data_IF_448367296482
#
_entry.id   IF_448367296482
#
_cell.length_a   1.000
_cell.length_b   1.000
_cell.length_c   1.000
_cell.angle_alpha   90.00
_cell.angle_beta   90.00
_cell.angle_gamma   90.00
#
_symmetry.space_group_name_H-M   'P 1'
#
loop_
_entity.id
_entity.type
_entity.pdbx_description
1 polymer ?
#
# COMPACT_ATOMS: atom_id res chain seq x y z
N UNK A 1 4.71 11.48 19.67
CA UNK A 1 5.72 12.57 18.99
C UNK A 1 6.18 12.02 17.63
N UNK A 2 5.43 12.54 16.52
CA UNK A 2 6.33 11.39 15.38
C UNK A 2 7.12 12.99 14.60
N UNK A 3 8.31 11.97 13.88
CA UNK A 3 9.29 12.85 13.88
C UNK A 3 9.47 11.94 12.37
N UNK A 4 10.10 13.16 10.93
CA UNK A 4 10.60 12.47 10.04
C UNK A 4 12.28 12.02 9.87
N UNK A 5 12.64 11.33 8.95
CA UNK A 5 13.99 10.93 9.03
C UNK A 5 15.08 11.75 8.85
N UNK A 6 14.56 13.65 8.84
CA UNK A 6 15.32 14.83 8.93
C UNK A 6 15.57 14.88 10.40
N UNK A 7 14.81 14.29 11.32
CA UNK A 7 14.12 14.95 12.35
C UNK A 7 13.45 15.74 12.82
N UNK A 8 12.70 16.30 11.62
CA UNK A 8 11.42 17.27 11.85
C UNK A 8 10.43 16.65 12.71
N UNK A 9 9.81 17.32 13.14
CA UNK A 9 8.72 17.00 14.59
C UNK A 9 7.27 17.25 13.73
N UNK A 10 6.82 16.54 13.03
CA UNK A 10 5.64 16.15 12.34
C UNK A 10 4.05 16.34 12.84
N UNK A 11 4.25 15.53 14.31
CA UNK A 11 2.84 15.84 15.02
C UNK A 11 3.25 15.50 16.26
N UNK A 12 2.45 16.51 17.20
CA UNK A 12 3.08 15.73 18.75
C UNK A 12 1.25 15.88 19.78
N UNK A 13 0.83 14.74 20.21
CA UNK A 13 -0.48 14.49 20.96
C UNK A 13 0.05 14.44 22.00
N UNK A 14 -0.72 14.75 23.10
CA UNK A 14 -0.86 14.51 24.54
C UNK A 14 -2.10 13.64 24.99
N UNK A 15 -2.34 12.62 25.37
CA UNK A 15 -2.99 11.97 26.07
C UNK A 15 -2.94 11.31 27.55
N UNK A 16 -3.62 10.82 27.74
CA UNK A 16 -3.70 9.81 28.97
C UNK A 16 -3.37 8.26 28.65
N UNK A 17 -2.70 7.50 29.50
CA UNK A 17 -2.49 6.00 29.27
C UNK A 17 -3.21 4.87 28.59
N UNK A 18 -4.27 5.56 27.76
CA UNK A 18 -5.68 4.78 26.99
C UNK A 18 -5.67 5.64 25.81
N UNK A 19 -5.44 6.58 25.10
CA UNK A 19 -5.97 7.49 24.28
C UNK A 19 -5.47 8.53 23.63
N UNK A 20 -4.12 7.70 23.50
CA UNK A 20 -3.18 8.63 22.39
C UNK A 20 -3.47 8.28 20.89
N UNK A 21 -3.55 9.25 20.08
CA UNK A 21 -4.22 8.81 19.01
C UNK A 21 -2.87 8.85 17.68
N UNK A 22 -2.85 8.06 17.43
CA UNK A 22 -1.54 7.72 16.06
C UNK A 22 -1.58 8.96 14.97
N UNK A 23 -0.38 9.40 15.22
CA UNK A 23 -0.47 9.88 13.57
C UNK A 23 -1.39 9.29 12.59
N UNK A 24 -1.73 10.05 11.57
CA UNK A 24 -2.28 9.73 9.89
C UNK A 24 -0.83 9.18 9.35
N UNK A 25 -0.56 7.99 8.56
CA UNK A 25 0.40 7.87 8.14
C UNK A 25 -0.03 7.00 7.41
N UNK A 26 0.71 7.24 6.14
CA UNK A 26 0.47 6.55 4.64
C UNK A 26 1.08 5.41 4.52
N UNK A 27 1.25 4.36 4.69
CA UNK A 27 2.21 3.25 4.65
C UNK A 27 2.01 2.85 2.98
N UNK A 28 3.40 2.26 2.64
CA UNK A 28 4.08 2.21 1.16
C UNK A 28 4.18 0.81 1.42
N UNK A 29 3.74 -0.18 0.36
CA UNK A 29 3.81 -1.50 0.60
C UNK A 29 5.04 -2.00 0.26
N UNK A 30 5.93 -1.13 -0.41
CA UNK A 30 7.51 -1.35 -0.63
C UNK A 30 8.73 -0.59 0.52
N UNK A 31 8.29 0.28 1.49
CA UNK A 31 9.41 0.67 2.03
C UNK A 31 8.57 1.31 3.68
N UNK A 32 9.32 1.64 4.58
CA UNK A 32 9.08 1.86 5.57
C UNK A 32 8.38 3.43 5.30
N UNK A 33 7.67 4.01 6.24
CA UNK A 33 6.42 5.14 5.95
C UNK A 33 7.44 6.26 6.05
N UNK A 34 8.54 6.41 6.86
CA UNK A 34 9.31 7.74 6.87
C UNK A 34 9.29 8.38 8.08
N UNK A 35 8.55 7.71 9.12
CA UNK A 35 7.81 8.69 9.97
C UNK A 35 8.30 7.32 11.71
N UNK A 36 8.80 7.71 12.44
CA UNK A 36 9.54 7.56 13.67
C UNK A 36 8.49 7.95 14.68
N UNK A 37 7.85 7.19 16.20
CA UNK A 37 7.28 7.54 16.77
C UNK A 37 8.03 7.98 18.32
N UNK A 38 7.66 8.33 19.19
CA UNK A 38 8.36 8.50 20.30
C UNK A 38 6.97 8.81 21.13
N UNK A 39 6.72 7.87 22.32
CA UNK A 39 5.93 8.16 23.22
C UNK A 39 6.88 7.44 24.57
N UNK A 40 6.04 7.82 25.70
CA UNK A 40 5.85 7.83 27.37
C UNK A 40 5.16 7.36 27.43
N UNK A 41 5.71 6.08 28.91
CA UNK A 41 5.16 5.34 29.72
C UNK A 41 4.72 5.56 30.83
N UNK A 42 3.87 6.14 31.29
CA UNK A 42 3.87 6.91 32.76
C UNK A 42 3.86 5.74 33.94
N UNK A 43 3.92 4.83 33.70
CA UNK A 43 4.41 3.31 34.75
C UNK A 43 5.36 2.94 34.76
N UNK A 44 6.35 4.10 34.42
CA UNK A 44 8.07 3.30 34.64
C UNK A 44 8.26 2.59 33.57
N UNK A 45 7.28 1.32 33.07
CA UNK A 45 7.75 0.73 32.21
C UNK A 45 8.19 0.80 30.83
N UNK A 46 9.41 0.96 30.26
CA UNK A 46 9.95 1.20 28.96
C UNK A 46 9.28 0.12 27.76
N UNK A 47 9.17 -0.91 28.04
CA UNK A 47 8.78 -1.92 27.50
C UNK A 47 8.05 -1.63 26.42
N UNK A 48 7.50 -2.07 25.04
CA UNK A 48 6.80 -1.89 24.05
C UNK A 48 5.17 -2.82 24.29
N UNK A 49 4.18 -2.27 24.28
CA UNK A 49 2.87 -3.11 24.37
C UNK A 49 2.63 -3.67 22.92
N UNK A 50 1.75 -4.42 22.95
CA UNK A 50 0.82 -4.93 21.50
C UNK A 50 0.66 -4.56 20.83
N UNK A 51 -0.22 -2.86 21.33
CA UNK A 51 -0.77 -1.96 20.80
C UNK A 51 0.25 -1.02 19.78
N UNK A 52 1.22 -0.98 20.69
CA UNK A 52 2.82 -0.25 19.93
C UNK A 52 3.71 -1.03 18.93
N UNK A 53 3.68 -2.30 19.56
CA UNK A 53 4.37 -3.93 17.92
C UNK A 53 3.07 -3.33 16.70
N UNK A 54 1.76 -3.46 17.24
CA UNK A 54 0.84 -3.98 16.08
C UNK A 54 1.01 -2.35 15.05
N UNK A 55 0.91 -1.13 16.12
CA UNK A 55 0.94 -0.15 15.32
C UNK A 55 2.46 0.40 14.48
N UNK A 56 3.62 -0.30 14.85
CA UNK A 56 4.91 -0.34 13.98
C UNK A 56 4.36 -1.19 12.66
N UNK A 57 3.88 -2.57 12.82
CA UNK A 57 3.95 -3.31 11.81
C UNK A 57 3.12 -2.77 11.33
N UNK A 58 1.63 -2.74 11.18
CA UNK A 58 1.11 -2.32 10.27
C UNK A 58 1.31 -0.68 9.54
N UNK A 59 1.50 -0.20 10.69
CA UNK A 59 1.84 1.42 9.95
C UNK A 59 3.35 1.39 8.95
N UNK A 60 3.98 0.46 9.11
CA UNK A 60 5.69 0.37 8.63
C UNK A 60 6.43 1.14 9.52
N UNK A 61 6.06 1.59 10.30
CA UNK A 61 7.16 2.79 11.14
C UNK A 61 8.58 2.71 10.58
N UNK A 62 8.89 3.59 10.57
CA UNK A 62 11.20 3.71 10.81
C UNK A 62 12.01 3.22 11.93
N UNK A 63 10.81 3.75 13.06
CA UNK A 63 10.57 3.06 14.54
C UNK A 63 9.69 3.49 15.63
N UNK A 64 9.63 2.80 16.52
CA UNK A 64 8.90 2.69 17.54
C UNK A 64 9.51 3.08 19.00
N UNK A 65 9.65 4.07 19.63
CA UNK A 65 10.51 3.93 21.23
C UNK A 65 9.48 4.52 21.93
N UNK A 66 9.38 3.76 22.98
CA UNK A 66 8.80 3.86 24.30
C UNK A 66 9.81 4.10 25.40
N UNK A 67 9.64 5.70 26.29
CA UNK A 67 10.46 5.94 27.44
C UNK A 67 9.55 5.84 28.79
N UNK A 68 10.11 4.71 29.46
CA UNK A 68 9.45 4.56 31.09
C UNK A 68 9.50 5.90 31.65
N UNK A 69 8.88 6.47 32.12
CA UNK A 69 9.05 7.61 33.19
C UNK A 69 8.57 6.97 34.47
N UNK A 70 9.22 7.57 35.27
CA UNK A 70 8.99 6.93 36.67
C UNK A 70 7.79 7.98 37.46
N UNK A 71 7.49 8.08 38.66
CA UNK A 71 6.29 8.96 39.44
C UNK A 71 6.90 10.33 39.37
N UNK A 72 8.26 10.21 39.94
CA UNK A 72 9.27 11.27 39.72
C UNK A 72 9.62 11.66 39.10
N UNK A 73 9.07 11.70 38.19
CA UNK A 73 9.85 12.29 36.04
C UNK A 73 10.74 11.62 36.16
N UNK A 74 11.69 10.97 36.74
CA UNK A 74 12.98 10.69 36.26
C UNK A 74 13.11 9.10 35.17
N UNK A 75 13.96 9.00 33.88
CA UNK A 75 13.58 8.37 32.89
C UNK A 75 14.14 6.63 33.52
N UNK A 76 13.73 5.74 33.66
CA UNK A 76 13.39 4.29 33.97
C UNK A 76 14.60 3.54 32.93
N UNK A 77 13.89 3.77 31.89
CA UNK A 77 14.57 3.20 30.58
C UNK A 77 14.12 3.89 28.83
N UNK A 78 14.67 3.31 27.80
CA UNK A 78 13.71 3.66 26.88
C UNK A 78 14.03 1.68 25.68
N UNK A 79 12.63 1.67 25.16
CA UNK A 79 12.67 0.97 23.90
C UNK A 79 12.39 1.63 22.61
N UNK A 80 13.30 0.60 21.79
CA UNK A 80 13.48 1.23 20.81
C UNK A 80 12.73 -0.28 19.76
N UNK A 81 11.40 -0.25 18.88
CA UNK A 81 11.51 -1.39 18.12
C UNK A 81 11.33 -0.77 16.80
N UNK A 82 11.82 -2.11 15.90
CA UNK A 82 11.91 -2.15 14.46
C UNK A 82 11.12 -2.72 13.93
N UNK A 83 11.03 -2.80 12.66
CA UNK A 83 10.40 -3.90 11.69
C UNK A 83 11.43 -4.70 11.35
N UNK A 84 11.28 -6.22 11.62
CA UNK A 84 12.04 -7.37 11.04
C UNK A 84 11.72 -8.06 10.09
N UNK A 85 11.86 -8.34 8.66
CA UNK A 85 11.69 -9.29 8.25
C UNK A 85 12.29 -10.64 8.17
N UNK A 86 11.18 -11.75 8.71
CA UNK A 86 11.60 -13.06 8.93
C UNK A 86 10.88 -13.84 7.84
N UNK A 87 11.08 -15.19 7.23
CA UNK A 87 10.23 -15.79 6.02
C UNK A 87 9.24 -15.64 5.52
N UNK A 88 9.33 -14.55 4.78
CA UNK A 88 8.10 -13.59 4.08
C UNK A 88 7.38 -12.88 5.10
N UNK A 89 7.65 -12.71 6.59
CA UNK A 89 6.60 -12.25 7.76
C UNK A 89 7.59 -10.84 7.84
N UNK A 90 6.63 -9.79 8.61
CA UNK A 90 6.82 -8.87 9.37
C UNK A 90 6.67 -8.77 10.49
N UNK A 91 8.05 -9.11 11.49
CA UNK A 91 7.43 -9.26 12.64
C UNK A 91 8.29 -7.80 13.29
N UNK A 92 9.00 -8.02 14.56
CA UNK A 92 9.57 -6.85 15.51
C UNK A 92 10.27 -7.54 15.88
N UNK A 93 11.66 -6.11 15.94
CA UNK A 93 12.79 -7.05 17.04
C UNK A 93 12.86 -5.43 17.89
N UNK A 94 12.92 -5.65 19.41
CA UNK A 94 12.71 -4.55 20.26
C UNK A 94 14.77 -4.50 20.92
N UNK A 95 15.08 -3.36 20.93
CA UNK A 95 15.69 -2.96 21.85
C UNK A 95 15.80 -2.31 23.05
N UNK A 96 16.57 -2.81 24.63
CA UNK A 96 15.49 -1.79 25.55
C UNK A 96 16.97 -1.00 26.17
N UNK A 97 16.82 0.00 26.19
CA UNK A 97 18.59 0.58 27.41
C UNK A 97 18.03 1.05 28.29
N UNK A 98 18.76 1.13 29.66
CA UNK A 98 18.41 1.88 30.82
C UNK A 98 19.52 3.69 30.40
N UNK A 99 20.39 3.38 29.12
CA UNK A 99 21.36 4.54 29.08
C UNK A 99 21.03 5.33 28.15
N UNK A 100 20.25 5.98 28.28
CA UNK A 100 20.41 7.78 27.01
C UNK A 100 21.33 7.56 26.10
N UNK A 101 22.69 7.28 26.17
CA UNK A 101 23.83 7.70 25.52
C UNK A 101 23.54 6.63 24.42
N UNK A 102 23.01 5.40 24.88
CA UNK A 102 23.05 4.24 24.00
C UNK A 102 21.88 4.59 22.46
N UNK A 103 21.01 5.54 23.19
CA UNK A 103 19.87 5.86 21.88
C UNK A 103 20.86 7.48 21.20
N UNK A 104 21.60 7.68 21.57
CA UNK A 104 22.50 9.03 20.91
C UNK A 104 23.16 8.60 20.17
N UNK A 105 23.98 7.45 19.84
CA UNK A 105 24.87 7.16 19.61
C UNK A 105 23.89 5.54 18.69
N UNK A 106 23.09 5.15 18.89
CA UNK A 106 22.23 4.32 17.28
C UNK A 106 22.37 4.89 16.05
N UNK A 107 22.78 4.65 14.97
CA UNK A 107 22.64 4.60 14.06
C UNK A 107 21.21 4.57 13.05
N UNK A 108 20.35 5.05 13.30
CA UNK A 108 19.02 4.94 12.90
C UNK A 108 18.49 4.36 11.65
N UNK A 109 19.24 5.43 10.55
CA UNK A 109 19.40 5.45 9.33
C UNK A 109 20.00 4.18 8.35
N UNK A 110 21.19 3.68 9.56
CA UNK A 110 21.67 2.46 8.96
C UNK A 110 20.55 1.64 9.20
N UNK A 111 19.91 1.43 10.19
CA UNK A 111 19.20 0.22 10.67
C UNK A 111 17.89 0.29 9.68
N UNK A 112 17.10 1.70 9.11
CA UNK A 112 15.98 2.08 8.31
C UNK A 112 16.70 1.24 6.82
N UNK A 113 17.91 1.63 6.62
CA UNK A 113 18.33 1.07 5.38
C UNK A 113 18.14 -0.57 5.17
N UNK A 114 18.83 -0.93 5.89
CA UNK A 114 19.05 -2.80 6.38
C UNK A 114 17.91 -3.08 5.98
N UNK A 115 16.41 -2.76 6.85
CA UNK A 115 15.38 -2.94 6.76
C UNK A 115 14.56 -3.13 5.20
N UNK A 116 14.99 -1.81 4.86
CA UNK A 116 14.24 -1.46 3.55
C UNK A 116 14.79 -2.27 2.50
N UNK A 117 16.57 -2.61 2.53
CA UNK A 117 17.07 -3.82 1.92
C UNK A 117 15.93 -4.85 2.17
N UNK A 118 15.96 -5.85 2.69
CA UNK A 118 15.29 -6.87 2.95
C UNK A 118 13.85 -6.73 2.52
N UNK A 119 12.97 -5.94 2.94
CA UNK A 119 11.66 -5.52 2.52
C UNK A 119 11.48 -5.27 0.69
N UNK A 120 12.85 -4.92 0.13
CA UNK A 120 13.45 -4.66 -1.02
C UNK A 120 13.31 -6.16 -1.43
N UNK A 121 14.50 -7.00 -1.25
CA UNK A 121 14.84 -8.42 -1.37
C UNK A 121 13.80 -9.42 -1.30
N UNK A 122 12.42 -9.06 -0.67
CA UNK A 122 11.61 -10.13 -0.57
C UNK A 122 10.97 -9.74 -2.01
N UNK A 123 11.22 -9.03 -2.62
CA UNK A 123 10.28 -9.13 -4.17
C UNK A 123 11.51 -9.09 -5.41
N UNK A 124 12.79 -10.36 -4.75
CA UNK A 124 13.36 -10.46 -5.63
C UNK A 124 13.52 -11.87 -5.71
N UNK A 125 12.97 -12.77 -4.48
CA UNK A 125 12.76 -14.19 -4.10
C UNK A 125 11.28 -14.33 -5.05
N UNK A 126 11.61 -15.29 -6.40
CA UNK A 126 10.87 -15.66 -7.22
C UNK A 126 9.62 -16.45 -6.97
N UNK A 127 9.67 -16.92 -5.42
CA UNK A 127 8.44 -17.34 -4.47
C UNK A 127 7.26 -16.66 -4.17
N UNK A 128 7.46 -15.19 -4.43
CA UNK A 128 6.46 -14.74 -4.16
C UNK A 128 4.90 -14.86 -4.44
N UNK A 129 4.70 -16.02 -3.68
CA UNK A 129 3.17 -16.60 -4.41
C UNK A 129 2.01 -15.52 -4.02
N UNK A 130 1.34 -15.18 -5.46
CA UNK A 130 0.11 -14.51 -4.92
C UNK A 130 -1.14 -15.19 -4.32
N UNK A 131 -1.86 -15.18 -3.67
CA UNK A 131 -3.04 -16.18 -3.04
C UNK A 131 -4.27 -15.17 -3.04
N UNK A 132 -5.13 -15.42 -4.28
CA UNK A 132 -6.09 -14.17 -4.40
C UNK A 132 -7.71 -14.96 -3.73
N UNK A 133 -8.44 -13.75 -3.69
CA UNK A 133 -9.94 -13.99 -3.37
C UNK A 133 -10.19 -13.35 -4.45
N UNK A 134 -11.10 -13.76 -5.65
CA UNK A 134 -11.92 -13.50 -6.40
C UNK A 134 -13.44 -12.96 -6.19
N UNK A 135 -13.89 -11.92 -6.33
CA UNK A 135 -14.92 -10.95 -6.14
C UNK A 135 -15.70 -11.17 -7.24
N UNK A 136 -16.81 -11.25 -7.49
CA UNK A 136 -17.91 -10.97 -8.20
C UNK A 136 -19.36 -11.16 -8.25
N UNK A 137 -20.28 -10.40 -9.17
CA UNK A 137 -21.81 -9.93 -9.21
C UNK A 137 -22.26 -10.74 -10.29
N UNK A 138 -21.68 -10.81 -11.56
CA UNK A 138 -22.83 -11.53 -12.61
C UNK A 138 -22.69 -13.00 -12.18
N UNK A 139 -22.13 -13.71 -12.54
CA UNK A 139 -22.41 -15.72 -12.40
C UNK A 139 -21.11 -16.46 -12.14
N UNK A 140 -21.34 -17.12 -12.50
CA UNK A 140 -19.92 -18.20 -11.38
C UNK A 140 -19.17 -18.18 -12.52
N UNK A 141 -19.81 -18.38 -13.49
CA UNK A 141 -19.09 -18.81 -14.99
C UNK A 141 -18.16 -17.69 -15.06
N UNK A 142 -18.27 -16.47 -14.99
CA UNK A 142 -17.37 -14.85 -15.47
C UNK A 142 -16.08 -15.25 -13.75
N UNK A 143 -16.54 -15.60 -13.08
CA UNK A 143 -15.74 -15.92 -11.90
C UNK A 143 -15.19 -16.83 -12.01
N UNK A 144 -15.38 -18.52 -12.92
CA UNK A 144 -14.77 -19.47 -13.08
C UNK A 144 -13.25 -18.56 -14.42
N UNK A 145 -13.63 -17.90 -15.42
CA UNK A 145 -13.36 -17.79 -16.38
C UNK A 145 -12.31 -17.02 -15.65
N UNK A 146 -12.49 -15.57 -14.58
CA UNK A 146 -11.72 -14.95 -13.59
C UNK A 146 -10.18 -15.90 -13.46
N UNK A 147 -10.61 -16.85 -12.83
CA UNK A 147 -9.47 -17.96 -11.90
C UNK A 147 -9.00 -18.39 -13.07
N UNK A 148 -9.43 -19.03 -13.92
CA UNK A 148 -8.23 -19.01 -15.45
C UNK A 148 -7.53 -18.06 -15.93
N UNK A 149 -7.61 -16.81 -15.64
CA UNK A 149 -7.16 -15.20 -16.33
C UNK A 149 -5.95 -15.24 -14.71
N UNK A 150 -6.18 -15.43 -13.60
CA UNK A 150 -5.58 -15.74 -12.58
C UNK A 150 -3.95 -16.34 -12.25
N UNK A 151 -4.95 -18.00 -12.78
CA UNK A 151 -3.81 -19.04 -12.93
C UNK A 151 -2.90 -18.73 -14.27
N UNK A 152 -3.30 -18.11 -15.05
CA UNK A 152 -1.90 -17.42 -16.30
C UNK A 152 -1.45 -16.36 -15.93
N UNK A 153 -1.52 -16.04 -14.50
CA UNK A 153 -0.20 -14.69 -14.09
C UNK A 153 -0.01 -15.60 -12.82
N UNK A 154 0.10 -16.67 -12.49
CA UNK A 154 1.07 -18.12 -11.65
C UNK A 154 -0.16 -17.59 -10.05
N UNK A 155 -1.15 -16.72 -10.11
CA UNK A 155 -1.91 -16.31 -9.35
C UNK A 155 -2.62 -17.59 -8.46
N UNK A 156 -2.43 -17.79 -7.48
CA UNK A 156 -3.43 -19.33 -6.62
C UNK A 156 -4.67 -18.39 -6.25
N UNK A 157 -5.81 -19.19 -6.38
CA UNK A 157 -7.13 -18.48 -5.76
C UNK A 157 -7.48 -19.64 -5.06
N UNK A 158 -7.87 -18.88 -3.44
CA UNK A 158 -7.43 -19.50 -2.45
C UNK A 158 -9.38 -19.18 -2.13
N UNK A 159 -9.68 -18.39 -2.56
CA UNK A 159 -11.22 -18.77 -2.27
C UNK A 159 -12.13 -17.60 -3.07
N UNK A 160 -13.46 -17.38 -3.40
CA UNK A 160 -14.51 -17.58 -4.47
C UNK A 160 -15.69 -16.75 -3.63
N UNK A 161 -16.14 -15.16 -3.92
CA UNK A 161 -16.89 -14.71 -3.10
C UNK A 161 -18.17 -13.95 -4.56
N UNK A 162 -19.08 -14.19 -4.50
CA UNK A 162 -20.07 -13.67 -5.35
C UNK A 162 -21.42 -13.00 -4.64
N UNK A 163 -21.30 -11.88 -5.27
CA UNK A 163 -22.17 -11.32 -4.73
C UNK A 163 -23.98 -11.03 -5.21
N UNK A 164 -24.48 -12.00 -5.51
CA UNK A 164 -25.95 -11.65 -6.28
C UNK A 164 -26.53 -10.50 -5.72
N UNK A 165 -27.34 -10.24 -6.91
CA UNK A 165 -28.67 -8.77 -6.55
C UNK A 165 -28.84 -7.33 -6.41
N UNK A 166 -27.54 -7.10 -5.63
CA UNK A 166 -27.35 -5.83 -4.48
C UNK A 166 -27.15 -4.36 -5.54
N UNK A 167 -27.88 -3.57 -4.85
CA UNK A 167 -27.46 -2.25 -5.55
C UNK A 167 -25.50 -2.16 -5.71
N UNK A 168 -25.52 -1.81 -7.06
CA UNK A 168 -23.30 -0.93 -6.62
C UNK A 168 -23.49 0.00 -5.91
N UNK A 169 -22.28 -0.72 -4.78
CA UNK A 169 -22.44 0.53 -4.04
C UNK A 169 -21.24 1.69 -4.24
N UNK A 170 -21.25 2.65 -4.04
CA UNK A 170 -20.63 3.98 -4.73
C UNK A 170 -18.68 3.98 -4.33
N UNK A 171 -18.66 3.64 -3.02
CA UNK A 171 -17.42 3.94 -2.34
C UNK A 171 -17.01 2.25 -2.07
N UNK A 172 -17.26 1.17 -2.20
CA UNK A 172 -16.90 0.08 -2.23
C UNK A 172 -17.60 -1.43 -3.49
N UNK A 173 -18.00 -1.00 -4.50
CA UNK A 173 -18.32 -1.45 -5.57
C UNK A 173 -19.42 -2.93 -4.86
N UNK A 174 -19.13 -3.21 -3.97
CA UNK A 174 -20.21 -4.38 -2.93
C UNK A 174 -20.70 -3.60 -1.82
N UNK A 175 -21.50 -4.30 -0.85
CA UNK A 175 -22.04 -3.57 0.22
C UNK A 175 -20.92 -3.82 1.46
N UNK A 176 -21.29 -2.81 2.15
CA UNK A 176 -20.31 -2.90 3.71
C UNK A 176 -20.08 -3.87 4.44
N UNK A 177 -21.30 -4.34 4.26
CA UNK A 177 -21.15 -6.34 5.29
C UNK A 177 -20.08 -7.09 4.57
N UNK A 178 -20.23 -6.68 3.04
CA UNK A 178 -19.74 -7.99 2.04
C UNK A 178 -18.08 -8.02 2.47
N UNK A 179 -17.84 -6.09 2.52
CA UNK A 179 -16.47 -5.70 2.54
C UNK A 179 -15.89 -6.55 4.34
N UNK A 180 -16.49 -6.62 5.03
CA UNK A 180 -16.22 -7.16 6.30
C UNK A 180 -15.94 -8.49 6.35
N UNK A 181 -16.42 -9.19 5.51
CA UNK A 181 -17.03 -10.18 4.98
C UNK A 181 -15.50 -11.05 4.47
N UNK A 182 -14.71 -10.23 3.32
CA UNK A 182 -13.86 -10.26 2.75
C UNK A 182 -12.77 -10.14 3.39
N UNK A 183 -12.27 -9.03 3.92
CA UNK A 183 -11.35 -8.79 5.23
C UNK A 183 -11.49 -10.08 6.00
N UNK A 184 -12.11 -10.79 6.82
CA UNK A 184 -12.08 -11.84 7.22
C UNK A 184 -11.90 -13.13 6.63
N UNK A 185 -12.23 -13.25 5.83
CA UNK A 185 -11.96 -14.12 4.53
C UNK A 185 -10.45 -14.37 4.18
N UNK A 186 -9.87 -12.56 3.99
CA UNK A 186 -8.44 -13.04 3.69
C UNK A 186 -7.62 -13.09 4.74
N UNK A 187 -7.88 -12.69 5.99
CA UNK A 187 -7.10 -13.49 7.02
C UNK A 187 -6.90 -14.49 7.26
N UNK A 188 -8.30 -15.29 7.04
CA UNK A 188 -8.64 -16.86 7.18
C UNK A 188 -7.69 -17.58 6.30
N UNK A 189 -7.70 -16.99 5.47
CA UNK A 189 -7.40 -17.87 4.07
C UNK A 189 -5.48 -17.13 3.65
N UNK A 190 -5.27 -16.39 4.00
CA UNK A 190 -3.85 -15.89 4.36
C UNK A 190 -3.90 -15.33 2.79
N UNK A 191 -4.95 -14.49 2.31
CA UNK A 191 -4.46 -13.85 0.66
C UNK A 191 -4.30 -12.84 0.72
N UNK A 192 -3.25 -12.28 -0.17
CA UNK A 192 -2.85 -10.89 -0.25
C UNK A 192 -3.33 -10.02 -1.57
N UNK A 193 -4.09 -11.07 -2.04
CA UNK A 193 -4.74 -10.00 -2.79
C UNK A 193 -6.24 -10.12 -3.71
N UNK A 194 -6.72 -9.29 -3.63
CA UNK A 194 -8.08 -9.33 -4.05
C UNK A 194 -8.45 -8.62 -5.54
N UNK A 195 -8.91 -10.09 -6.40
CA UNK A 195 -9.46 -9.60 -7.87
C UNK A 195 -10.73 -9.46 -7.93
N UNK A 196 -11.12 -8.02 -8.53
CA UNK A 196 -13.00 -8.08 -8.50
C UNK A 196 -13.47 -8.17 -10.49
N UNK A 197 -13.88 -9.32 -10.77
CA UNK A 197 -14.58 -9.47 -11.99
C UNK A 197 -14.87 -8.35 -12.86
N UNK A 198 -15.05 -7.31 -11.86
CA UNK A 198 -15.96 -5.93 -12.76
C UNK A 198 -15.17 -4.83 -12.63
N UNK A 199 -14.32 -4.07 -13.18
CA UNK A 199 -14.03 -2.40 -13.28
C UNK A 199 -14.38 -1.83 -12.41
N UNK A 200 -13.19 -1.30 -11.36
CA UNK A 200 -13.35 -0.39 -10.29
C UNK A 200 -12.84 0.84 -10.79
N UNK A 201 -13.62 2.22 -9.93
CA UNK A 201 -13.40 3.18 -9.91
C UNK A 201 -12.07 3.26 -9.21
N UNK A 202 -10.89 4.34 -9.15
CA UNK A 202 -9.65 4.40 -8.13
C UNK A 202 -10.35 4.67 -6.84
N UNK A 203 -11.50 5.64 -6.71
CA UNK A 203 -11.69 5.36 -5.24
C UNK A 203 -12.52 4.65 -4.81
N UNK A 204 -13.07 3.22 -5.35
CA UNK A 204 -13.43 2.05 -4.48
C UNK A 204 -12.16 1.06 -4.55
N UNK A 205 -11.23 1.01 -5.46
CA UNK A 205 -9.92 0.72 -4.88
C UNK A 205 -9.14 1.09 -3.55
N UNK A 206 -9.23 2.30 -3.44
CA UNK A 206 -8.35 2.64 -2.70
C UNK A 206 -9.13 2.40 -1.00
N UNK A 207 -10.53 2.68 -1.34
CA UNK A 207 -11.64 2.29 -0.17
C UNK A 207 -11.20 0.71 0.09
N UNK A 208 -11.31 -0.21 -0.86
CA UNK A 208 -11.37 -1.10 -0.42
C UNK A 208 -9.60 -1.94 0.10
N UNK A 209 -8.70 -1.19 -0.34
CA UNK A 209 -7.55 -1.56 0.17
C UNK A 209 -7.56 -0.90 2.02
N UNK A 210 -7.86 0.31 1.86
CA UNK A 210 -7.72 0.83 2.99
C UNK A 210 -8.93 0.23 4.00
N UNK A 211 -9.70 -0.71 3.43
CA UNK A 211 -10.42 -1.47 4.57
C UNK A 211 -10.24 -3.07 4.74
N UNK A 212 -9.65 -3.79 3.58
CA UNK A 212 -9.36 -4.83 3.77
C UNK A 212 -7.59 -5.01 4.17
N UNK A 213 -6.85 -4.67 3.74
CA UNK A 213 -5.36 -4.13 4.47
C UNK A 213 -4.49 -4.85 3.32
N UNK A 214 -4.92 -4.96 2.06
CA UNK A 214 -4.39 -5.72 0.59
C UNK A 214 -4.22 -5.11 -0.57
N UNK A 215 -3.58 -5.53 -1.25
CA UNK A 215 -3.85 -4.99 -2.48
C UNK A 215 -5.06 -5.67 -3.21
N UNK A 216 -5.79 -4.54 -3.77
CA UNK A 216 -7.21 -4.91 -4.99
C UNK A 216 -6.58 -4.25 -6.38
N UNK A 217 -7.28 -5.17 -7.33
CA UNK A 217 -7.40 -5.27 -8.44
C UNK A 217 -8.54 -5.42 -9.26
N UNK A 218 -8.80 -4.93 -10.54
CA UNK A 218 -10.00 -5.81 -11.62
C UNK A 218 -9.50 -6.17 -12.61
N UNK A 219 -10.42 -7.08 -13.53
CA UNK A 219 -9.94 -7.84 -14.16
C UNK A 219 -9.61 -7.25 -15.29
N UNK A 220 -9.43 -5.65 -15.71
CA UNK A 220 -8.87 -5.25 -16.37
C UNK A 220 -7.32 -4.98 -16.42
N UNK A 221 -7.28 -4.84 -15.26
CA UNK A 221 -5.70 -4.80 -14.31
C UNK A 221 -4.74 -6.25 -14.67
N UNK A 222 -5.79 -7.42 -14.44
CA UNK A 222 -5.30 -8.55 -14.46
C UNK A 222 -4.78 -8.83 -15.87
N UNK A 223 -5.66 -8.58 -16.61
CA UNK A 223 -5.32 -8.49 -18.35
C UNK A 223 -4.13 -8.04 -18.50
N UNK A 224 -4.47 -6.36 -18.04
CA UNK A 224 -2.73 -6.43 -18.95
C UNK A 224 -1.86 -6.72 -18.07
N UNK A 225 -1.55 -7.32 -16.52
CA UNK A 225 -0.23 -8.15 -16.65
C UNK A 225 -0.17 -9.51 -17.37
N UNK A 226 -1.47 -9.97 -17.54
CA UNK A 226 -0.76 -10.98 -18.19
C UNK A 226 -0.14 -11.01 -19.86
N UNK A 227 -0.12 -9.24 -20.43
CA UNK A 227 0.23 -8.91 -21.22
C UNK A 227 1.79 -8.27 -20.99
N UNK A 228 1.82 -7.74 -19.65
CA UNK A 228 2.95 -7.55 -19.29
C UNK A 228 4.22 -8.86 -19.79
N UNK A 229 3.69 -9.47 -18.69
CA UNK A 229 4.00 -10.86 -18.12
C UNK A 229 4.87 -11.63 -19.91
N UNK A 230 3.98 -12.15 -21.09
CA UNK A 230 3.77 -12.63 -22.49
C UNK A 230 4.18 -11.44 -22.99
N UNK A 231 4.79 -9.97 -23.09
CA UNK A 231 5.19 -8.90 -23.60
C UNK A 231 6.68 -9.28 -24.23
N UNK A 232 7.09 -10.09 -25.17
CA UNK A 232 8.82 -10.42 -25.13
C UNK A 232 9.57 -8.90 -26.27
N UNK A 233 9.07 -8.41 -27.08
CA UNK A 233 9.31 -7.23 -27.85
C UNK A 233 9.76 -6.00 -27.72
N UNK A 234 10.58 -5.41 -27.83
CA UNK A 234 10.33 -3.56 -27.27
C UNK A 234 9.29 -3.10 -27.35
N UNK A 235 8.84 -3.50 -28.69
CA UNK A 235 7.56 -2.83 -29.28
C UNK A 235 6.17 -3.12 -28.60
N UNK A 236 6.03 -4.46 -27.71
CA UNK A 236 4.73 -5.19 -27.22
C UNK A 236 5.09 -4.70 -25.56
N UNK A 237 6.26 -4.45 -25.14
CA UNK A 237 6.19 -3.64 -23.83
C UNK A 237 6.06 -2.33 -23.77
N UNK A 238 6.24 -1.74 -24.75
CA UNK A 238 5.67 -0.35 -24.66
C UNK A 238 4.11 0.06 -25.30
N UNK A 239 4.14 -1.41 -26.17
CA UNK A 239 1.97 -1.39 -26.33
C UNK A 239 1.23 -1.85 -25.03
N UNK A 240 1.94 -2.47 -24.06
CA UNK A 240 1.20 -3.03 -22.77
C UNK A 240 1.31 -1.83 -22.22
N UNK A 241 2.98 -1.47 -21.50
CA UNK A 241 2.81 0.25 -20.73
C UNK A 241 2.15 1.12 -21.05
N UNK A 242 1.76 1.57 -22.28
CA UNK A 242 0.69 2.31 -23.00
C UNK A 242 -0.59 2.03 -22.65
N UNK A 243 -0.88 0.95 -22.82
CA UNK A 243 -2.18 0.39 -22.38
C UNK A 243 -2.79 0.48 -20.98
N UNK A 244 -1.36 0.42 -19.76
CA UNK A 244 -1.64 1.06 -18.41
C UNK A 244 -1.48 2.15 -18.19
N UNK A 245 -0.56 3.07 -18.94
CA UNK A 245 -1.03 4.10 -18.07
C UNK A 245 -1.96 4.82 -19.00
N UNK A 246 -2.99 4.60 -20.14
CA UNK A 246 -4.42 5.14 -19.88
C UNK A 246 -5.62 4.83 -19.11
N UNK A 247 -5.23 3.38 -18.94
CA UNK A 247 -5.40 2.74 -17.50
C UNK A 247 -5.84 3.31 -16.20
N UNK A 248 -4.50 3.58 -16.08
CA UNK A 248 -4.17 4.11 -14.58
C UNK A 248 -5.22 5.81 -14.61
N UNK A 249 -4.74 6.69 -15.72
CA UNK A 249 -5.12 7.75 -16.42
C UNK A 249 -6.57 8.20 -16.17
N UNK A 250 -7.52 7.21 -16.58
CA UNK A 250 -8.80 7.13 -16.44
C UNK A 250 -9.09 6.85 -14.99
N UNK A 251 -8.90 6.35 -14.37
CA UNK A 251 -8.89 6.38 -12.95
C UNK A 251 -8.47 7.38 -12.26
N UNK A 252 -7.82 8.14 -12.28
CA UNK A 252 -7.05 9.38 -11.82
C UNK A 252 -8.47 10.41 -11.84
N UNK A 253 -9.21 10.41 -13.02
CA UNK A 253 -10.25 11.16 -13.64
C UNK A 253 -11.00 11.22 -12.48
N UNK A 254 -11.51 10.18 -11.78
CA UNK A 254 -13.02 9.48 -11.30
C UNK A 254 -12.20 10.56 -9.70
N UNK A 255 -11.10 9.95 -9.32
CA UNK A 255 -10.73 11.18 -8.08
C UNK A 255 -10.73 12.43 -7.85
N UNK A 256 -10.81 13.41 -9.22
CA UNK A 256 -10.90 14.86 -9.53
C UNK A 256 -12.09 15.23 -8.73
N UNK A 257 -13.10 14.81 -9.69
CA UNK A 257 -15.00 14.99 -9.77
C UNK A 257 -15.82 14.98 -8.54
N UNK A 258 -15.36 13.43 -8.13
CA UNK A 258 -16.20 13.24 -6.67
C UNK A 258 -15.38 14.12 -5.08
N UNK A 259 -13.95 14.50 -5.18
CA UNK A 259 -13.52 15.39 -4.10
C UNK A 259 -13.98 16.29 -4.44
N UNK A 260 -14.19 17.29 -5.78
CA UNK A 260 -14.57 18.58 -5.51
C UNK A 260 -16.08 18.47 -5.61
N UNK A 261 -16.76 17.10 -5.28
CA UNK A 261 -18.31 17.18 -4.64
C UNK A 261 -18.14 17.10 -3.40
N UNK A 262 -17.47 16.38 -2.24
CA UNK A 262 -17.66 16.63 -0.90
C UNK A 262 -16.64 17.90 -0.39
N UNK A 263 -15.79 18.33 -1.00
CA UNK A 263 -15.36 19.08 -0.75
C UNK A 263 -16.15 20.61 -0.87
N UNK A 264 -17.45 20.72 -0.83
CA UNK A 264 -18.14 22.32 -1.25
C UNK A 264 -17.88 23.21 0.40
N UNK A 265 -16.48 23.48 1.05
CA UNK A 265 -16.16 24.37 1.82
C UNK A 265 -15.07 25.47 1.43
N UNK A 266 -15.54 26.39 1.20
CA UNK A 266 -14.05 27.38 0.40
C UNK A 266 -13.29 27.58 1.08
N UNK A 267 -12.00 26.88 1.44
CA UNK A 267 -11.44 26.73 2.36
C UNK A 267 -10.03 25.70 1.63
N UNK A 268 -10.06 24.68 0.73
CA UNK A 268 -9.22 23.52 0.79
C UNK A 268 -8.64 23.09 -0.55
N UNK A 269 -8.43 23.99 -1.13
CA UNK A 269 -8.19 24.13 -2.72
C UNK A 269 -6.98 24.31 -2.73
N UNK A 270 -5.79 23.69 -2.15
CA UNK A 270 -4.26 23.95 -2.31
C UNK A 270 -3.40 22.91 -2.41
N UNK A 271 -4.00 21.77 -1.84
CA UNK A 271 -2.67 20.62 -1.86
C UNK A 271 -3.04 19.28 -2.37
N UNK A 272 -4.33 18.95 -2.30
CA UNK A 272 -5.03 17.22 -3.36
C UNK A 272 -4.87 17.44 -4.53
N UNK A 273 -5.45 18.80 -5.31
CA UNK A 273 -5.72 19.44 -6.28
C UNK A 273 -4.30 19.31 -7.31
N UNK A 274 -3.20 19.93 -6.71
CA UNK A 274 -2.03 20.24 -7.33
C UNK A 274 -1.09 18.67 -6.97
N UNK A 275 -1.44 17.91 -6.92
CA UNK A 275 -0.80 16.40 -6.72
C UNK A 275 -1.58 15.63 -7.78
N UNK A 276 -3.20 15.42 -7.79
CA UNK A 276 -3.54 14.96 -8.88
C UNK A 276 -2.61 15.82 -10.23
N UNK A 277 -3.29 16.82 -10.25
CA UNK A 277 -2.61 17.59 -11.50
C UNK A 277 -1.60 17.35 -11.82
N UNK A 278 -0.12 17.09 -11.12
CA UNK A 278 0.99 16.59 -11.29
C UNK A 278 1.14 15.54 -12.07
N UNK A 279 0.53 14.43 -11.19
CA UNK A 279 0.34 12.70 -11.29
C UNK A 279 -0.62 12.91 -12.55
N UNK A 280 -1.50 13.24 -13.46
CA UNK A 280 -1.83 13.58 -14.66
C UNK A 280 -0.94 14.08 -15.67
N UNK A 281 0.15 15.65 -15.04
CA UNK A 281 0.55 15.84 -16.54
C UNK A 281 1.83 14.77 -16.67
N UNK A 282 2.27 13.89 -15.45
CA UNK A 282 3.44 13.45 -15.70
C UNK A 282 3.02 11.79 -16.24
N UNK A 283 1.92 11.52 -16.08
CA UNK A 283 1.16 10.15 -17.51
C UNK A 283 1.30 10.57 -18.57
N UNK A 284 0.35 11.67 -18.70
CA UNK A 284 0.31 12.01 -20.05
C UNK A 284 1.67 12.07 -20.83
N UNK A 285 2.50 12.88 -20.14
CA UNK A 285 4.10 13.38 -20.80
C UNK A 285 4.59 11.79 -20.90
N UNK A 286 4.29 10.89 -20.17
CA UNK A 286 5.13 9.37 -20.33
C UNK A 286 3.87 8.81 -21.29
N UNK A 287 2.99 9.45 -21.47
CA UNK A 287 2.33 8.37 -22.74
C UNK A 287 2.05 9.29 -23.96
N UNK A 288 2.72 10.08 -24.16
CA UNK A 288 3.80 10.91 -25.17
C UNK A 288 5.33 10.39 -25.48
N UNK A 289 5.66 10.44 -24.69
CA UNK A 289 7.36 9.69 -24.82
C UNK A 289 7.26 8.44 -25.58
N UNK A 290 6.06 7.51 -25.13
CA UNK A 290 6.35 6.25 -25.44
C UNK A 290 5.54 5.99 -27.14
N UNK A 291 4.33 6.98 -27.23
CA UNK A 291 3.97 6.93 -28.33
C UNK A 291 5.12 7.24 -29.75
N UNK A 292 5.86 8.40 -29.25
CA UNK A 292 7.04 8.90 -30.25
C UNK A 292 8.14 7.51 -30.10
N UNK A 293 8.32 7.27 -29.10
CA UNK A 293 9.05 5.60 -29.62
C UNK A 293 8.70 4.62 -29.89
N UNK A 294 7.69 4.09 -30.08
CA UNK A 294 6.74 3.45 -30.70
C UNK A 294 6.67 3.70 -32.19
N UNK A 295 6.62 5.10 -32.78
CA UNK A 295 6.76 5.19 -33.96
C UNK A 295 8.29 5.64 -34.17
N UNK A 296 8.77 5.69 -34.02
CA UNK A 296 10.36 5.80 -34.45
C UNK A 296 10.28 3.79 -34.63
N UNK A 297 10.14 3.15 -33.35
CA UNK A 297 10.09 1.57 -33.78
C UNK A 297 9.81 1.21 -35.29
N UNK A 298 8.49 1.62 -35.32
CA UNK A 298 7.56 1.31 -36.84
C UNK A 298 8.15 1.61 -37.60
N UNK A 299 8.82 2.88 -37.99
CA UNK A 299 9.77 3.53 -38.58
C UNK A 299 10.89 2.20 -39.12
N UNK A 300 11.40 1.92 -38.26
CA UNK A 300 13.04 1.37 -38.14
C UNK A 300 12.31 0.09 -38.99
N UNK A 301 11.41 -0.81 -38.83
CA UNK A 301 10.81 -2.17 -39.08
C UNK A 301 10.09 -2.12 -40.62
N UNK A 302 9.61 -0.38 -40.86
CA UNK A 302 9.54 -0.34 -42.07
C UNK A 302 10.56 -0.44 -42.80
N UNK A 303 11.43 0.20 -43.13
CA UNK A 303 12.70 0.41 -43.58
C UNK A 303 13.59 -0.78 -43.83
N UNK A 304 13.16 -1.73 -43.05
CA UNK A 304 14.07 -2.92 -42.76
C UNK A 304 13.13 -4.04 -43.62
N UNK A 305 12.15 -3.47 -44.06
CA UNK A 305 11.19 -4.94 -44.85
C UNK A 305 11.63 -4.39 -46.44
N UNK A 306 11.89 -3.26 -46.54
CA UNK A 306 12.20 -2.57 -48.45
C UNK A 306 13.73 -3.46 -48.39
#
# INVERSE_FOLDING_TARGET
>A
MAIDRNGKIIDINIGDSGSATLPKVTSKDRKLCGVRIIHTHPSGNAKLSDVDISALIELKLDAMSAIGINKDGSINGISMGFCKVVDNNILHEEYMSRNLHTVENYNFLAKIQEIEKELRARIIDEDYKEYAILVGRESEESLAELKELASACDIETVHIMLQKGSKIDKSFYIGSGKVIELARAKQIRAANLIIFDEELSGIQIRNLEDNIGCRVIDRTSLILEIFARRARTKEAKIQVKLAELKYKGTRLIGFGTELSRIGGGLGNRGLGETKLELDRRKIKDEIASLRDELEKIKKIRGTQRE
#
